data_IF_824386579483
#
_entry.id   IF_824386579483
#
_cell.length_a   1.000
_cell.length_b   1.000
_cell.length_c   1.000
_cell.angle_alpha   90.00
_cell.angle_beta   90.00
_cell.angle_gamma   90.00
#
_symmetry.space_group_name_H-M   'P 1'
#
loop_
_entity.id
_entity.type
_entity.pdbx_description
1 polymer ?
#
# COMPACT_ATOMS: atom_id res chain seq x y z
N UNK A 1 -8.77 14.03 -10.86
CA UNK A 1 -7.57 12.78 -11.25
C UNK A 1 -6.29 13.70 -10.65
N UNK A 2 -5.62 13.75 -10.86
CA UNK A 2 -4.39 14.26 -10.77
C UNK A 2 -3.53 13.87 -11.93
N UNK A 3 -2.87 14.63 -12.83
CA UNK A 3 -2.00 14.97 -14.01
C UNK A 3 -1.66 13.26 -13.88
N UNK A 4 -0.74 13.18 -12.63
CA UNK A 4 -0.17 12.14 -12.93
C UNK A 4 -0.72 10.29 -12.81
N UNK A 5 -1.86 10.49 -12.38
CA UNK A 5 -2.88 9.13 -12.33
C UNK A 5 -2.66 8.49 -13.27
N UNK A 6 -3.23 9.60 -14.74
CA UNK A 6 -3.62 9.33 -15.95
C UNK A 6 -2.65 9.04 -16.98
N UNK A 7 -1.18 9.70 -16.51
CA UNK A 7 -0.03 9.51 -17.01
C UNK A 7 0.38 7.48 -16.53
N UNK A 8 0.58 7.13 -15.52
CA UNK A 8 0.41 6.17 -15.14
C UNK A 8 -0.49 4.99 -15.57
N UNK A 9 -1.98 5.13 -15.71
CA UNK A 9 -2.44 4.72 -16.73
C UNK A 9 -2.03 4.47 -18.12
N UNK A 10 -2.05 5.33 -18.72
CA UNK A 10 -1.80 5.23 -20.04
C UNK A 10 -0.56 4.63 -20.18
N UNK A 11 0.36 4.79 -19.10
CA UNK A 11 1.73 3.47 -19.42
C UNK A 11 1.93 2.46 -19.06
N UNK A 12 0.54 1.94 -18.46
CA UNK A 12 0.29 0.95 -18.18
C UNK A 12 -0.45 -0.28 -19.10
N UNK A 13 -1.24 0.98 -20.20
CA UNK A 13 -1.80 0.42 -21.15
C UNK A 13 -1.36 -0.26 -21.77
N UNK A 14 0.22 0.65 -22.21
CA UNK A 14 0.95 0.87 -23.38
C UNK A 14 2.26 -0.49 -23.12
N UNK A 15 2.51 -0.83 -21.69
CA UNK A 15 3.42 -1.53 -21.48
C UNK A 15 2.94 -2.86 -21.64
N UNK A 16 4.02 -3.97 -22.15
CA UNK A 16 4.04 -5.17 -22.43
C UNK A 16 4.86 -5.94 -20.79
N UNK A 17 5.73 -4.66 -20.29
CA UNK A 17 6.65 -5.29 -18.86
C UNK A 17 6.57 -4.27 -18.41
N UNK A 18 6.84 -4.11 -17.44
CA UNK A 18 6.95 -3.15 -16.39
C UNK A 18 7.67 -3.53 -14.73
N UNK A 19 8.70 -3.17 -14.68
CA UNK A 19 9.15 -3.41 -12.83
C UNK A 19 8.88 -1.78 -12.79
N UNK A 20 8.07 -2.20 -11.08
CA UNK A 20 8.10 -1.03 -10.20
C UNK A 20 9.42 -0.40 -9.61
N UNK A 21 9.73 0.94 -10.47
CA UNK A 21 10.55 1.35 -9.94
C UNK A 21 10.83 2.99 -9.21
N UNK A 22 11.86 3.59 -8.73
CA UNK A 22 11.83 5.17 -8.03
C UNK A 22 10.72 5.83 -8.65
N UNK A 23 10.91 6.14 -9.82
CA UNK A 23 9.85 7.12 -10.98
C UNK A 23 9.05 7.12 -10.64
N UNK A 24 8.27 5.87 -10.00
CA UNK A 24 6.49 5.97 -9.91
C UNK A 24 6.43 6.91 -8.50
N UNK A 25 7.54 6.71 -7.92
CA UNK A 25 7.50 7.13 -6.30
C UNK A 25 7.34 8.83 -6.67
N UNK A 26 7.53 9.62 -7.57
CA UNK A 26 6.86 11.00 -7.75
C UNK A 26 5.32 11.39 -7.40
N UNK A 27 4.65 10.22 -7.17
CA UNK A 27 3.42 10.55 -6.46
C UNK A 27 3.43 10.28 -5.09
N UNK A 28 3.74 11.48 -4.57
CA UNK A 28 4.03 12.24 -3.09
C UNK A 28 3.24 12.98 -2.74
N UNK A 29 2.60 12.79 -1.27
CA UNK A 29 1.98 13.79 -0.25
C UNK A 29 1.04 13.38 0.42
N UNK A 30 0.48 13.89 0.95
CA UNK A 30 -0.61 13.82 2.38
C UNK A 30 -1.96 13.89 1.26
N UNK A 31 -3.06 13.33 1.02
CA UNK A 31 -4.29 13.39 0.59
C UNK A 31 -4.84 14.23 1.96
N UNK A 32 -5.18 13.46 2.43
CA UNK A 32 -5.76 13.71 3.78
C UNK A 32 -5.48 13.26 5.06
N UNK A 33 -6.20 14.29 6.35
CA UNK A 33 -5.57 13.26 7.40
C UNK A 33 -6.29 14.33 8.54
N UNK A 34 -6.88 12.89 9.40
CA UNK A 34 -8.16 13.36 10.31
C UNK A 34 -7.68 13.12 11.60
N UNK A 35 -6.87 13.86 12.15
CA UNK A 35 -6.03 13.69 13.46
C UNK A 35 -7.03 12.97 14.67
N UNK A 36 -8.00 13.45 14.64
CA UNK A 36 -8.98 13.45 15.41
C UNK A 36 -9.47 12.07 15.31
N UNK A 37 -9.79 11.60 14.15
CA UNK A 37 -10.17 10.19 13.87
C UNK A 37 -9.71 9.22 13.58
N UNK A 38 -7.84 9.35 13.84
CA UNK A 38 -6.84 8.75 14.00
C UNK A 38 -6.26 8.08 12.57
N UNK A 39 -6.77 8.82 11.20
CA UNK A 39 -6.37 8.25 9.69
C UNK A 39 -6.00 8.93 8.94
N UNK A 40 -4.68 8.51 8.32
CA UNK A 40 -3.93 9.27 7.43
C UNK A 40 -4.26 8.78 5.60
N UNK A 41 -4.45 9.82 4.69
CA UNK A 41 -4.72 9.10 3.43
C UNK A 41 -3.41 9.54 2.64
N UNK A 42 -2.15 9.09 2.25
CA UNK A 42 -1.16 9.54 1.66
C UNK A 42 -0.89 9.09 0.32
N UNK A 43 -0.39 9.30 -0.90
CA UNK A 43 0.53 8.53 -1.79
C UNK A 43 1.19 7.83 -1.58
N UNK A 44 1.86 6.68 -2.45
CA UNK A 44 2.25 5.42 -2.46
C UNK A 44 3.76 6.05 -2.14
N UNK A 45 4.30 7.44 -2.92
CA UNK A 45 5.78 7.39 -3.14
C UNK A 45 6.04 8.51 -1.62
N UNK A 46 5.18 8.99 -0.75
CA UNK A 46 5.42 9.47 0.43
C UNK A 46 6.46 8.30 1.16
N UNK A 47 7.86 9.12 1.40
CA UNK A 47 8.43 9.02 2.31
C UNK A 47 8.16 8.70 3.80
N UNK A 48 8.59 7.63 4.63
CA UNK A 48 8.34 7.00 6.02
C UNK A 48 8.66 8.34 6.85
N UNK A 49 9.88 9.03 6.66
CA UNK A 49 10.27 10.32 7.50
C UNK A 49 8.97 11.18 7.55
N UNK A 50 8.85 11.55 6.33
CA UNK A 50 8.14 12.43 6.04
C UNK A 50 6.45 13.01 6.72
N UNK A 51 5.94 11.20 6.86
CA UNK A 51 4.73 10.81 7.39
C UNK A 51 4.74 10.85 8.62
N UNK A 52 6.20 10.59 9.41
CA UNK A 52 6.61 10.56 11.14
C UNK A 52 6.52 11.81 11.50
N UNK A 53 7.30 13.09 10.94
CA UNK A 53 7.27 14.27 10.74
C UNK A 53 5.99 15.12 10.75
N UNK A 54 5.17 14.96 9.98
CA UNK A 54 3.96 15.28 10.09
C UNK A 54 2.83 15.01 11.02
N UNK A 55 2.50 13.44 11.37
CA UNK A 55 2.06 12.75 12.87
C UNK A 55 2.66 13.43 14.06
N UNK A 56 3.96 13.43 14.05
CA UNK A 56 4.69 14.08 15.25
C UNK A 56 3.95 15.62 15.32
N UNK A 57 4.13 16.72 15.04
CA UNK A 57 3.17 17.24 14.96
C UNK A 57 1.92 17.62 16.01
N UNK A 58 1.18 16.36 15.78
CA UNK A 58 -0.44 16.20 16.62
C UNK A 58 -0.03 15.16 17.80
N UNK A 59 1.41 14.79 17.87
CA UNK A 59 1.87 13.95 19.07
C UNK A 59 1.05 11.95 18.70
N UNK A 60 0.88 12.27 17.21
CA UNK A 60 0.76 10.53 16.70
C UNK A 60 2.39 10.00 15.95
N UNK A 61 2.10 8.70 15.72
CA UNK A 61 2.85 7.87 15.11
C UNK A 61 2.28 6.75 14.31
N UNK A 62 3.28 6.02 13.53
CA UNK A 62 3.15 5.10 12.73
C UNK A 62 2.60 3.34 14.12
N UNK A 63 1.69 2.82 13.66
CA UNK A 63 0.89 1.87 14.76
C UNK A 63 2.00 0.49 14.33
N UNK A 64 2.86 0.97 12.88
CA UNK A 64 3.57 -0.37 12.72
C UNK A 64 5.09 -0.10 12.38
N UNK A 65 5.75 -1.17 12.54
CA UNK A 65 7.24 -1.47 12.34
C UNK A 65 7.95 -1.11 11.19
N UNK A 66 8.70 -0.20 10.82
CA UNK A 66 9.36 0.12 9.41
C UNK A 66 11.08 0.39 9.66
N UNK A 67 12.05 -0.59 9.44
CA UNK A 67 13.12 -0.54 9.69
C UNK A 67 13.85 0.38 8.75
N UNK A 68 13.12 1.01 7.60
CA UNK A 68 14.29 1.94 6.94
C UNK A 68 13.37 3.09 6.56
N UNK A 69 13.53 4.19 7.63
CA UNK A 69 12.86 5.71 6.97
C UNK A 69 13.16 6.11 6.14
N UNK A 70 13.44 5.94 4.99
CA UNK A 70 13.76 7.25 3.58
C UNK A 70 12.95 6.01 2.98
N UNK A 71 12.44 4.43 3.35
CA UNK A 71 11.72 4.31 2.17
C UNK A 71 10.36 4.64 2.10
N UNK A 72 9.30 4.35 0.85
CA UNK A 72 8.41 5.07 0.72
C UNK A 72 7.05 4.21 1.74
N UNK A 73 6.09 4.75 1.69
CA UNK A 73 5.02 3.93 1.86
C UNK A 73 4.52 2.42 1.34
N UNK A 74 4.47 3.09 -0.07
CA UNK A 74 4.26 1.85 -0.84
C UNK A 74 5.02 0.96 -1.36
N UNK A 75 6.24 0.57 -1.44
CA UNK A 75 7.31 0.44 -0.81
C UNK A 75 7.52 -0.71 0.45
N UNK A 76 6.76 0.05 1.14
CA UNK A 76 6.67 -0.91 3.02
C UNK A 76 5.35 -1.64 2.74
N UNK A 77 4.71 -1.30 1.75
CA UNK A 77 3.35 -1.79 1.47
C UNK A 77 3.68 -2.68 1.17
N UNK A 78 4.14 -3.57 -0.16
CA UNK A 78 4.31 -4.12 -1.09
C UNK A 78 5.53 -5.00 -0.60
N UNK A 79 6.07 -4.64 0.28
CA UNK A 79 7.38 -5.63 1.26
C UNK A 79 6.80 -6.32 2.19
N UNK A 80 5.36 -5.62 2.49
CA UNK A 80 4.60 -6.67 3.84
C UNK A 80 5.46 -6.08 5.03
N UNK A 81 5.47 -5.35 5.31
CA UNK A 81 5.59 -4.57 6.47
C UNK A 81 4.80 -5.46 8.08
N UNK A 82 5.24 -5.30 9.17
CA UNK A 82 4.59 -6.15 9.70
C UNK A 82 3.38 -5.70 10.58
N UNK A 83 2.04 -5.97 10.83
CA UNK A 83 1.20 -4.99 11.54
C UNK A 83 0.53 -3.96 10.79
N UNK A 84 0.93 -3.64 9.07
CA UNK A 84 0.50 -2.46 8.25
C UNK A 84 -0.61 -3.60 7.99
N UNK A 85 -0.73 -4.47 7.85
CA UNK A 85 -1.80 -5.19 7.32
C UNK A 85 -3.20 -4.81 7.78
N UNK A 86 -3.05 -4.91 9.30
CA UNK A 86 -4.21 -4.78 9.80
C UNK A 86 -4.86 -3.09 10.36
N UNK A 87 -3.77 -2.20 9.95
CA UNK A 87 -3.80 -0.86 10.07
C UNK A 87 -4.45 -0.20 8.82
N UNK A 88 -4.17 -1.04 7.93
CA UNK A 88 -4.69 -0.51 6.23
C UNK A 88 -5.75 -0.76 6.42
N UNK A 89 -7.06 0.97 5.82
CA UNK A 89 -8.47 1.06 5.67
C UNK A 89 -8.78 0.84 4.33
N UNK A 90 -7.80 1.35 3.40
CA UNK A 90 -8.02 1.14 1.91
C UNK A 90 -7.08 1.34 1.06
N UNK A 91 -6.78 1.28 -0.15
CA UNK A 91 -5.73 1.43 -0.98
C UNK A 91 -6.44 2.10 -2.42
N UNK A 92 -5.69 2.91 -2.93
CA UNK A 92 -6.14 2.98 -4.40
C UNK A 92 -5.29 2.17 -5.60
N UNK A 93 -5.46 1.43 -6.62
CA UNK A 93 -4.32 0.95 -7.60
C UNK A 93 -4.81 1.05 -8.87
N UNK A 94 -3.78 1.09 -9.65
CA UNK A 94 -3.88 0.66 -10.71
C UNK A 94 -3.63 -0.82 -11.47
N UNK A 95 -4.45 -1.53 -11.57
CA UNK A 95 -4.40 -2.93 -12.53
C UNK A 95 -3.36 -3.28 -13.30
N UNK A 96 -3.30 -4.59 -14.01
CA UNK A 96 -2.25 -4.75 -15.49
C UNK A 96 -3.49 -4.66 -16.23
N UNK A 97 -4.65 -4.03 -16.44
CA UNK A 97 -6.01 -3.34 -17.30
C UNK A 97 -5.48 -1.52 -17.64
N UNK A 98 -4.77 -1.26 -16.31
CA UNK A 98 -4.58 -0.23 -16.72
C UNK A 98 -5.82 0.49 -15.89
N UNK A 99 -6.71 0.04 -15.15
CA UNK A 99 -8.06 0.45 -14.43
C UNK A 99 -7.88 0.95 -13.22
N UNK A 100 -8.00 2.12 -12.98
CA UNK A 100 -8.13 2.73 -11.54
C UNK A 100 -8.77 2.20 -10.54
N UNK A 101 -8.42 0.82 -9.70
CA UNK A 101 -9.53 0.92 -8.54
C UNK A 101 -9.29 1.25 -7.43
N UNK A 102 -10.44 0.89 -6.60
CA UNK A 102 -10.46 1.80 -5.11
C UNK A 102 -10.84 0.57 -4.09
N UNK A 103 -10.20 0.15 -3.42
CA UNK A 103 -10.55 -0.98 -2.35
C UNK A 103 -10.43 -0.30 -1.01
N UNK A 104 -11.51 -0.88 0.04
CA UNK A 104 -11.99 0.03 0.90
C UNK A 104 -11.83 1.30 1.19
N UNK A 105 -11.96 1.91 2.34
CA UNK A 105 -12.38 3.20 2.35
C UNK A 105 -12.14 3.68 3.55
N UNK A 106 -12.64 5.11 4.37
CA UNK A 106 -12.90 5.55 5.64
C UNK A 106 -14.33 5.00 6.40
N UNK A 107 -14.91 4.63 5.79
CA UNK A 107 -16.60 4.32 6.27
C UNK A 107 -16.61 3.32 6.93
N UNK A 108 -17.06 2.54 8.50
CA UNK A 108 -16.94 1.80 8.97
C UNK A 108 -17.80 0.31 8.61
N UNK A 109 -18.45 0.37 7.75
CA UNK A 109 -19.39 -0.76 6.96
C UNK A 109 -18.65 -1.05 5.51
N UNK A 110 -17.44 -2.17 5.63
CA UNK A 110 -16.86 -2.54 4.35
C UNK A 110 -17.61 -3.97 4.72
N UNK A 111 -18.77 -4.13 5.01
CA UNK A 111 -19.29 -5.66 4.99
C UNK A 111 -19.59 -6.78 3.93
N UNK A 112 -19.09 -6.21 2.85
CA UNK A 112 -19.22 -6.98 1.74
C UNK A 112 -17.91 -6.97 0.62
N UNK A 113 -17.61 -8.44 0.24
CA UNK A 113 -16.33 -8.48 -0.38
C UNK A 113 -15.27 -9.26 0.40
N UNK A 114 -13.84 -9.46 -0.76
CA UNK A 114 -12.66 -9.66 0.48
C UNK A 114 -11.76 -8.60 0.54
N UNK A 115 -10.95 -8.70 1.54
CA UNK A 115 -10.31 -7.87 1.84
C UNK A 115 -9.05 -7.05 1.06
N UNK A 116 -9.06 -6.82 -0.21
CA UNK A 116 -7.87 -6.92 -1.14
C UNK A 116 -6.95 -6.14 -0.98
N UNK A 117 -7.42 -4.89 0.09
CA UNK A 117 -6.39 -3.66 1.12
C UNK A 117 -5.39 -4.69 1.97
N UNK A 118 -6.10 -5.21 2.28
CA UNK A 118 -4.79 -6.27 3.28
C UNK A 118 -4.09 -7.59 2.21
N UNK A 119 -4.67 -8.35 1.51
CA UNK A 119 -4.21 -8.88 0.46
C UNK A 119 -3.06 -8.54 -0.04
N UNK A 120 -3.23 -7.01 -0.73
CA UNK A 120 -1.94 -6.50 -1.28
C UNK A 120 -0.94 -5.98 -0.38
N UNK A 121 -1.10 -6.57 0.28
CA UNK A 121 -0.01 -6.29 1.18
C UNK A 121 1.18 -7.42 1.08
N UNK A 122 2.80 -6.90 0.89
CA UNK A 122 3.48 -8.58 0.50
C UNK A 122 3.40 -8.59 -0.96
N UNK A 123 2.45 -8.08 -1.79
CA UNK A 123 2.43 -8.64 -3.23
C UNK A 123 3.81 -8.03 -3.70
N UNK A 124 4.80 -7.34 -3.35
CA UNK A 124 5.50 -7.20 -3.92
C UNK A 124 5.74 -6.45 -5.58
N UNK A 125 4.54 -5.30 -5.54
CA UNK A 125 4.11 -5.44 -6.75
C UNK A 125 4.05 -5.91 -7.90
N UNK A 126 3.98 -7.35 -7.80
CA UNK A 126 3.51 -8.17 -8.80
C UNK A 126 2.29 -8.46 -9.21
N UNK A 127 0.98 -7.92 -8.41
CA UNK A 127 -0.24 -7.88 -8.36
C UNK A 127 -1.19 -6.57 -9.34
N UNK A 128 -0.26 -5.38 -8.25
CA UNK A 128 -1.43 -4.26 -9.04
C UNK A 128 -0.41 -3.10 -8.64
N UNK A 129 0.22 -1.85 -9.24
CA UNK A 129 0.11 -0.37 -8.20
C UNK A 129 -0.21 -0.13 -7.88
N UNK A 130 0.16 0.38 -6.13
CA UNK A 130 -0.73 0.78 -5.73
C UNK A 130 -0.15 2.23 -5.75
N UNK A 131 -1.17 3.50 -5.44
CA UNK A 131 -0.88 4.77 -5.82
C UNK A 131 -1.38 5.30 -4.58
N UNK A 132 -2.31 5.27 -3.77
CA UNK A 132 -2.76 5.78 -2.75
C UNK A 132 -2.99 4.89 -1.13
N UNK A 133 -2.69 5.07 -0.11
CA UNK A 133 -2.65 4.37 1.28
C UNK A 133 -3.50 5.17 2.05
N UNK A 134 -4.26 4.18 2.54
CA UNK A 134 -5.39 4.64 3.69
C UNK A 134 -4.95 4.06 5.09
N UNK A 135 -4.53 4.44 6.43
CA UNK A 135 -4.27 3.72 7.05
C UNK A 135 -4.71 4.03 8.32
N UNK A 136 -4.90 3.63 10.02
CA UNK A 136 -5.04 4.15 11.23
C UNK A 136 -3.38 4.75 11.41
N UNK A 137 -3.59 5.82 12.41
CA UNK A 137 -2.34 6.58 13.03
C UNK A 137 -2.80 5.91 14.65
N UNK A 138 -1.85 6.15 15.80
CA UNK A 138 -1.96 6.04 17.05
C UNK A 138 -1.57 7.39 17.80
N UNK A 139 -2.04 7.69 18.98
CA UNK A 139 -1.02 8.89 20.32
C UNK A 139 0.45 7.70 20.00
N UNK A 140 0.90 8.24 20.69
CA UNK A 140 2.62 8.20 21.00
C UNK A 140 2.68 7.63 22.00
N UNK A 141 1.86 7.54 22.79
CA UNK A 141 1.74 6.96 24.11
C UNK A 141 1.52 5.85 24.43
N UNK A 142 1.49 5.08 23.18
CA UNK A 142 0.58 3.28 22.86
C UNK A 142 1.42 2.60 22.37
N UNK A 143 2.98 3.41 21.90
CA UNK A 143 3.98 2.70 21.74
C UNK A 143 5.21 2.52 23.05
N UNK A 144 5.24 1.33 23.31
CA UNK A 144 6.20 0.63 24.29
C UNK A 144 7.18 0.01 23.89
N UNK A 145 7.22 -0.76 22.80
CA UNK A 145 8.19 -1.28 21.76
C UNK A 145 7.81 -1.80 20.63
N UNK A 146 8.19 -1.36 19.35
CA UNK A 146 8.08 -2.49 18.18
C UNK A 146 9.10 -3.00 18.05
N UNK A 147 9.04 -4.55 17.60
CA UNK A 147 10.15 -5.29 17.35
C UNK A 147 9.70 -5.85 15.83
N UNK A 148 10.54 -6.48 15.15
CA UNK A 148 10.61 -7.17 14.00
C UNK A 148 10.25 -8.45 13.90
N UNK A 149 8.98 -8.90 13.18
CA UNK A 149 8.44 -10.13 13.07
C UNK A 149 9.35 -11.01 12.43
N UNK A 150 9.15 -12.30 12.81
CA UNK A 150 9.42 -13.31 12.22
C UNK A 150 8.98 -13.61 11.12
N UNK A 151 9.06 -13.67 9.61
CA UNK A 151 8.36 -13.87 8.56
C UNK A 151 9.04 -15.49 8.02
N UNK A 152 7.92 -16.25 8.44
CA UNK A 152 7.80 -17.83 7.85
C UNK A 152 7.96 -17.64 6.41
N UNK A 153 9.30 -18.29 6.24
CA UNK A 153 9.27 -18.70 4.85
C UNK A 153 8.55 -19.85 4.52
N UNK A 154 7.48 -20.38 4.12
CA UNK A 154 6.96 -21.27 3.88
C UNK A 154 6.40 -21.27 2.63
N UNK A 155 7.16 -22.40 1.64
CA UNK A 155 7.12 -22.31 -0.15
C UNK A 155 6.24 -24.00 -0.23
N UNK A 156 5.04 -23.17 -0.07
CA UNK A 156 3.82 -24.43 -0.54
C UNK A 156 3.49 -24.20 -1.71
N UNK A 157 3.19 -25.45 -2.23
CA UNK A 157 2.18 -25.72 -3.52
C UNK A 157 1.16 -24.90 -3.75
N UNK A 158 0.28 -24.85 -2.68
CA UNK A 158 -0.88 -24.65 -2.95
C UNK A 158 -1.05 -22.93 -2.56
N UNK A 159 0.12 -22.54 -1.70
CA UNK A 159 0.52 -20.77 -2.34
C UNK A 159 0.73 -20.12 -3.32
N UNK A 160 1.13 -21.22 -4.01
CA UNK A 160 1.70 -20.99 -5.70
C UNK A 160 0.84 -21.03 -6.62
N UNK A 161 -0.02 -21.89 -6.38
CA UNK A 161 -1.39 -22.34 -6.72
C UNK A 161 -2.05 -20.42 -6.82
N UNK A 162 -2.27 -20.24 -5.06
CA UNK A 162 -3.59 -19.09 -5.20
C UNK A 162 -2.56 -17.61 -5.68
N UNK A 163 -1.17 -17.65 -5.72
CA UNK A 163 -0.25 -16.28 -6.48
C UNK A 163 -0.87 -16.80 -7.65
N UNK A 164 -0.53 -17.56 -8.11
CA UNK A 164 -1.11 -17.73 -9.74
C UNK A 164 -2.21 -17.45 -10.42
N UNK A 165 -3.35 -17.93 -9.48
CA UNK A 165 -4.52 -17.64 -9.76
C UNK A 165 -5.10 -15.63 -9.34
N UNK A 166 -4.65 -15.42 -8.52
CA UNK A 166 -4.30 -13.96 -8.29
C UNK A 166 -4.02 -13.06 -9.19
N UNK A 167 -2.57 -13.65 -9.50
CA UNK A 167 -1.87 -12.56 -10.98
C UNK A 167 -2.80 -12.94 -11.69
N UNK A 168 -3.54 -13.88 -12.36
CA UNK A 168 -4.87 -13.94 -13.79
C UNK A 168 -5.16 -13.13 -13.21
N UNK A 169 -6.20 -12.37 -12.23
CA UNK A 169 -7.30 -11.58 -12.18
C UNK A 169 -6.74 -10.73 -11.75
N UNK A 170 -5.66 -9.94 -11.27
CA UNK A 170 -5.14 -8.63 -11.20
C UNK A 170 -4.18 -8.00 -12.21
N UNK A 171 -3.97 -8.80 -12.89
CA UNK A 171 -2.65 -8.70 -14.38
C UNK A 171 -2.50 -9.53 -15.29
N UNK A 172 -4.10 -9.87 -15.79
CA UNK A 172 -4.43 -10.69 -17.17
C UNK A 172 -3.51 -10.28 -18.15
N UNK A 173 -2.65 -8.87 -18.47
CA UNK A 173 -1.68 -9.19 -19.35
C UNK A 173 -0.80 -9.40 -19.18
N UNK A 174 -0.01 -9.95 -17.80
CA UNK A 174 0.70 -9.89 -17.42
C UNK A 174 2.19 -8.90 -17.37
N UNK A 175 1.63 -7.45 -17.05
CA UNK A 175 2.74 -6.32 -16.85
C UNK A 175 3.27 -6.23 -15.74
N UNK A 176 3.31 -6.89 -14.77
CA UNK A 176 4.16 -6.61 -13.31
C UNK A 176 4.86 -7.98 -13.11
N UNK A 177 6.52 -8.09 -12.72
CA UNK A 177 7.10 -8.86 -12.62
C UNK A 177 7.93 -8.99 -11.05
#
# INVERSE_FOLDING_TARGET
>A
MSNRIIQLQELIKDANNLHINSEWLAHVGVIEYFPEELVITIKAGTKISDIQMKLAKHNQTLPFFIKIADMSIGAAYAQGAQDLSDCVLGVKIIDGTGEYLNFGGQVMKNVAGYDVARLLVGSKGKLALITQISFKVIPISYITQLSASIKRTTTSQLRQQIERKLKQVFDPRGIFH
#
